data_IF_549244922083
#
_entry.id   IF_549244922083
#
_cell.length_a   1.000
_cell.length_b   1.000
_cell.length_c   1.000
_cell.angle_alpha   90.00
_cell.angle_beta   90.00
_cell.angle_gamma   90.00
#
_symmetry.space_group_name_H-M   'P 1'
#
loop_
_entity.id
_entity.type
_entity.pdbx_description
1 polymer ?
#
# COMPACT_ATOMS: atom_id res chain seq x y z
N UNK A 1 -11.96 -28.13 -0.93
CA UNK A 1 -11.87 -26.29 -1.10
C UNK A 1 -12.47 -25.74 -0.47
N UNK A 2 -12.43 -24.19 -0.14
CA UNK A 2 -13.10 -23.49 0.30
C UNK A 2 -13.80 -22.79 -1.29
N UNK A 3 -15.01 -22.79 -1.56
CA UNK A 3 -15.82 -21.71 -2.69
C UNK A 3 -14.86 -20.12 -2.28
N UNK A 4 -14.99 -19.55 -3.69
CA UNK A 4 -14.44 -18.05 -3.95
C UNK A 4 -15.83 -17.33 -2.89
N UNK A 5 -16.79 -17.34 -2.81
CA UNK A 5 -18.15 -16.56 -2.23
C UNK A 5 -17.82 -16.93 -0.70
N UNK A 6 -18.12 -18.18 -0.33
CA UNK A 6 -17.33 -18.21 1.16
C UNK A 6 -15.79 -17.58 1.57
N UNK A 7 -15.24 -17.31 0.90
CA UNK A 7 -13.76 -17.18 0.42
C UNK A 7 -13.86 -15.32 1.06
N UNK A 8 -14.94 -14.37 -0.10
CA UNK A 8 -14.62 -13.12 0.20
C UNK A 8 -15.67 -12.96 1.41
N UNK A 9 -16.73 -13.67 1.88
CA UNK A 9 -17.66 -13.02 3.01
C UNK A 9 -16.83 -13.31 4.13
N UNK A 10 -15.82 -14.22 4.34
CA UNK A 10 -14.91 -14.82 5.26
C UNK A 10 -13.56 -13.63 5.82
N UNK A 11 -13.04 -12.63 4.52
CA UNK A 11 -11.69 -12.12 4.54
C UNK A 11 -11.68 -10.99 3.89
N UNK A 12 -12.68 -10.97 3.00
CA UNK A 12 -12.88 -9.65 2.05
C UNK A 12 -13.87 -8.67 2.60
N UNK A 13 -13.36 -7.40 2.32
CA UNK A 13 -14.45 -6.19 2.72
C UNK A 13 -14.62 -5.96 1.30
N UNK A 14 -15.74 -5.46 0.37
CA UNK A 14 -15.55 -5.20 -0.72
C UNK A 14 -16.85 -3.57 -0.67
N UNK A 15 -16.42 -2.30 -1.83
CA UNK A 15 -16.95 -0.94 -1.55
C UNK A 15 -18.12 -1.41 -2.49
N UNK A 16 -18.95 -0.73 -2.34
CA UNK A 16 -20.91 -1.03 -2.71
C UNK A 16 -20.46 -0.50 -3.86
N UNK A 17 -19.53 0.58 -4.38
CA UNK A 17 -19.67 1.33 -6.12
C UNK A 17 -18.77 0.64 -6.64
N UNK A 18 -17.63 -0.38 -6.29
CA UNK A 18 -16.30 0.23 -6.49
C UNK A 18 -15.57 -1.63 -7.13
N UNK A 19 -14.15 -1.19 -7.64
CA UNK A 19 -13.36 -2.61 -7.60
C UNK A 19 -12.50 -2.88 -6.44
N UNK A 20 -12.80 -2.09 -5.92
CA UNK A 20 -11.62 -1.92 -4.22
C UNK A 20 -12.11 -2.99 -3.47
N UNK A 21 -11.30 -4.29 -3.20
CA UNK A 21 -11.25 -4.92 -2.32
C UNK A 21 -10.18 -4.99 -1.25
N UNK A 22 -10.59 -5.35 -0.28
CA UNK A 22 -9.63 -4.89 1.03
C UNK A 22 -9.49 -6.17 1.87
N UNK A 23 -8.53 -6.89 2.59
CA UNK A 23 -8.71 -7.73 4.06
C UNK A 23 -9.80 -6.75 4.48
N UNK A 24 -11.13 -7.91 5.31
CA UNK A 24 -11.26 -7.04 6.17
C UNK A 24 -10.90 -7.28 7.72
N UNK A 25 -9.48 -7.55 7.76
CA UNK A 25 -9.30 -7.41 9.07
C UNK A 25 -7.64 -6.88 9.29
N UNK A 26 -6.98 -6.13 10.27
CA UNK A 26 -5.72 -5.78 10.51
C UNK A 26 -5.22 -5.97 12.13
N UNK A 27 -4.56 -7.17 12.29
CA UNK A 27 -3.70 -7.45 11.43
C UNK A 27 -4.16 -8.91 10.27
N UNK A 28 -3.75 -8.72 9.26
CA UNK A 28 -4.27 -9.93 8.34
C UNK A 28 -4.39 -10.84 8.62
N UNK A 29 -5.86 -11.82 8.12
CA UNK A 29 -6.01 -13.08 8.64
C UNK A 29 -4.67 -14.23 8.28
N UNK A 30 -4.09 -13.67 7.08
CA UNK A 30 -2.77 -14.92 6.57
C UNK A 30 -1.30 -13.66 7.63
N UNK A 31 -1.55 -13.10 8.19
CA UNK A 31 -0.06 -12.93 9.00
C UNK A 31 0.69 -13.85 9.76
N UNK A 32 1.24 -14.44 9.62
CA UNK A 32 2.23 -15.52 10.45
C UNK A 32 3.47 -15.24 10.38
N UNK A 33 4.34 -15.33 11.65
CA UNK A 33 5.61 -15.29 11.62
C UNK A 33 6.27 -14.00 10.81
N UNK A 34 5.21 -13.00 10.98
CA UNK A 34 5.87 -11.71 9.84
C UNK A 34 5.71 -11.83 8.69
N UNK A 35 5.10 -12.93 8.08
CA UNK A 35 4.84 -13.33 6.38
C UNK A 35 3.47 -13.72 6.28
N UNK A 36 3.40 -13.67 5.22
CA UNK A 36 2.16 -14.31 4.53
C UNK A 36 2.05 -15.53 4.50
N UNK A 37 1.03 -16.06 5.28
CA UNK A 37 1.05 -17.82 4.90
C UNK A 37 0.54 -18.05 4.23
N UNK A 38 -0.43 -17.21 3.16
CA UNK A 38 -0.59 -17.49 1.41
C UNK A 38 0.41 -17.14 0.61
N UNK A 39 1.77 -16.65 0.65
CA UNK A 39 2.63 -15.97 0.12
C UNK A 39 2.43 -16.25 -1.52
N UNK A 40 2.52 -17.47 -1.85
CA UNK A 40 2.22 -17.83 -3.61
C UNK A 40 0.64 -17.58 -4.20
N UNK A 41 -0.19 -17.52 -3.02
CA UNK A 41 -1.75 -17.01 -3.74
C UNK A 41 -2.25 -15.67 -2.92
N UNK A 42 -0.94 -14.78 -2.54
CA UNK A 42 -1.52 -13.87 -1.77
C UNK A 42 -2.07 -12.57 -3.19
N UNK A 43 -3.14 -11.68 -2.89
CA UNK A 43 -3.65 -10.84 -3.93
C UNK A 43 -2.63 -10.22 -4.61
N UNK A 44 -3.25 -9.55 -5.64
CA UNK A 44 -2.56 -8.58 -6.73
C UNK A 44 -2.82 -7.09 -5.94
N UNK A 45 -2.84 -6.57 -5.26
CA UNK A 45 -2.65 -5.49 -4.25
C UNK A 45 -1.34 -6.22 -3.33
N UNK A 46 -1.44 -6.95 -2.76
CA UNK A 46 -0.49 -7.55 -1.10
C UNK A 46 1.07 -7.83 -2.11
N UNK A 47 0.47 -8.51 -3.62
CA UNK A 47 1.89 -8.45 -4.64
C UNK A 47 2.66 -7.11 -4.62
N UNK A 48 1.52 -6.39 -5.46
CA UNK A 48 2.33 -5.60 -5.73
C UNK A 48 2.56 -4.09 -4.89
N UNK A 49 2.04 -4.00 -3.64
CA UNK A 49 2.67 -2.74 -2.65
C UNK A 49 4.19 -3.15 -2.21
N UNK A 50 4.56 -2.25 -2.40
CA UNK A 50 4.17 -0.39 -2.50
C UNK A 50 3.76 0.40 -3.96
N UNK A 51 4.02 -0.40 -4.62
CA UNK A 51 3.43 -0.29 -6.04
C UNK A 51 4.64 1.00 -6.87
N UNK A 52 5.87 0.90 -6.70
CA UNK A 52 6.44 2.53 -6.87
C UNK A 52 6.82 1.97 -8.21
N UNK A 53 7.38 0.90 -8.96
CA UNK A 53 7.62 0.89 -9.93
C UNK A 53 6.90 1.06 -11.19
N UNK A 54 5.30 0.72 -10.70
CA UNK A 54 4.43 0.84 -11.97
C UNK A 54 4.31 2.25 -12.25
N UNK A 55 3.74 2.51 -13.84
CA UNK A 55 3.87 3.75 -14.05
C UNK A 55 2.73 4.87 -13.40
N UNK A 56 2.70 6.46 -13.63
CA UNK A 56 2.15 6.78 -13.22
C UNK A 56 2.21 6.89 -12.09
N UNK A 57 3.03 7.02 -10.89
CA UNK A 57 3.34 6.90 -9.74
C UNK A 57 2.47 7.74 -8.74
N UNK A 58 2.51 9.05 -9.79
CA UNK A 58 2.00 10.48 -9.02
C UNK A 58 0.79 10.17 -8.69
N UNK A 59 -0.19 9.12 -9.58
CA UNK A 59 -1.49 9.25 -8.83
C UNK A 59 -1.84 7.88 -7.53
N UNK A 60 -0.58 7.29 -6.86
CA UNK A 60 -0.55 7.01 -5.78
C UNK A 60 0.00 7.62 -4.62
N UNK A 61 0.19 9.01 -4.70
CA UNK A 61 0.80 9.78 -3.84
C UNK A 61 0.05 9.71 -2.56
N UNK A 62 -1.15 9.42 -2.68
CA UNK A 62 -1.96 9.74 -1.05
C UNK A 62 -1.35 8.30 -0.67
N UNK A 63 -1.88 7.31 -1.18
CA UNK A 63 -1.43 6.11 -0.84
C UNK A 63 -0.06 6.04 0.08
N UNK A 64 0.95 6.22 -0.71
CA UNK A 64 2.38 6.38 -0.59
C UNK A 64 3.21 7.48 0.68
N UNK A 65 2.32 7.97 0.38
CA UNK A 65 2.28 9.29 1.63
C UNK A 65 1.50 8.60 3.04
N UNK A 66 0.50 8.09 3.08
CA UNK A 66 0.21 7.76 3.93
C UNK A 66 0.97 6.31 4.50
N UNK A 67 1.74 5.96 4.19
CA UNK A 67 2.72 4.83 4.61
C UNK A 67 4.30 5.23 4.51
N UNK A 68 4.11 6.76 4.81
CA UNK A 68 5.53 7.25 4.29
C UNK A 68 6.20 7.09 5.72
N UNK A 69 5.71 7.41 6.60
CA UNK A 69 5.95 6.63 8.38
C UNK A 69 6.27 5.68 8.87
N UNK A 70 5.98 4.55 8.57
CA UNK A 70 5.51 3.33 8.52
C UNK A 70 6.72 2.05 7.87
N UNK A 71 6.78 2.99 6.38
CA UNK A 71 7.40 1.53 5.24
C UNK A 71 8.68 2.01 4.82
N UNK A 72 10.11 1.28 5.72
CA UNK A 72 11.26 1.94 5.52
C UNK A 72 11.51 2.50 3.63
N UNK A 73 11.22 0.86 2.85
CA UNK A 73 11.09 1.60 1.36
C UNK A 73 10.43 2.34 0.75
N UNK A 74 9.25 2.80 1.39
CA UNK A 74 8.23 4.18 0.77
C UNK A 74 9.16 5.02 1.49
N UNK A 75 10.13 5.56 2.56
CA UNK A 75 10.56 6.41 3.06
C UNK A 75 11.86 6.81 2.58
N UNK A 76 12.48 5.72 2.13
CA UNK A 76 13.93 6.06 1.45
C UNK A 76 13.49 6.31 0.03
N UNK A 77 12.52 5.93 -1.14
CA UNK A 77 12.32 6.03 -2.04
C UNK A 77 11.72 7.77 -2.18
N UNK A 78 11.24 8.06 -1.17
CA UNK A 78 10.66 9.50 -1.13
C UNK A 78 11.26 10.46 -0.62
N UNK A 79 12.13 10.17 -0.02
CA UNK A 79 13.67 11.13 0.51
C UNK A 79 14.73 10.86 -0.73
N UNK A 80 15.22 9.72 -1.11
CA UNK A 80 15.65 10.60 -2.87
C UNK A 80 15.27 11.28 -3.75
N UNK A 81 13.94 11.09 -4.23
CA UNK A 81 13.00 11.77 -4.35
C UNK A 81 13.30 13.46 -4.39
N UNK A 82 13.48 13.59 -3.25
CA UNK A 82 13.23 14.77 -2.36
C UNK A 82 14.52 15.70 -3.04
N UNK A 83 15.53 14.94 -3.20
CA UNK A 83 17.05 15.43 -3.68
C UNK A 83 16.72 15.47 -4.93
N UNK A 84 16.62 14.38 -5.86
CA UNK A 84 17.12 14.77 -7.27
C UNK A 84 15.92 16.05 -7.97
N UNK A 85 14.53 16.12 -7.31
CA UNK A 85 13.71 17.05 -7.50
C UNK A 85 14.03 18.68 -7.04
N UNK A 86 15.35 18.78 -6.02
CA UNK A 86 15.77 19.93 -5.37
C UNK A 86 14.21 20.32 -4.78
N UNK A 87 13.54 19.79 -4.13
CA UNK A 87 13.01 19.78 -2.89
C UNK A 87 13.68 20.13 -1.55
N UNK A 88 13.90 21.57 -1.19
CA UNK A 88 14.47 22.42 -0.44
C UNK A 88 13.49 23.03 0.73
N UNK A 89 13.22 22.15 1.92
CA UNK A 89 12.32 22.51 2.97
C UNK A 89 12.99 23.88 3.30
N UNK A 90 14.16 24.36 3.22
CA UNK A 90 14.15 26.12 3.64
C UNK A 90 13.41 27.02 2.86
N UNK A 91 13.26 26.30 1.67
CA UNK A 91 12.56 27.38 0.53
C UNK A 91 11.62 27.33 0.55
N UNK A 92 10.31 26.23 1.38
CA UNK A 92 9.26 26.68 2.14
C UNK A 92 9.14 27.36 2.78
N UNK A 93 9.09 28.51 2.71
CA UNK A 93 8.04 30.09 3.70
C UNK A 93 6.60 29.01 3.41
N UNK A 94 6.70 28.75 4.79
CA UNK A 94 5.13 28.19 5.45
C UNK A 94 4.66 30.00 6.01
N UNK A 95 4.01 30.73 5.31
CA UNK A 95 3.14 31.53 6.03
C UNK A 95 1.62 31.24 6.40
N UNK A 96 2.57 30.72 7.55
CA UNK A 96 1.07 30.90 8.43
C UNK A 96 0.81 31.84 9.02
#
# INVERSE_FOLDING_TARGET
GMSSADFDARFVEKSEDGPLMIMNAIPCHFLENNACSIYEHRFAGCREFPALHLPEVNKRLFTIFMHYDRCPIIFNVMESLKVEMGFDASTMQCNL
#
